data_IF_330929072757
#
_entry.id   IF_330929072757
#
_cell.length_a   1.000
_cell.length_b   1.000
_cell.length_c   1.000
_cell.angle_alpha   90.00
_cell.angle_beta   90.00
_cell.angle_gamma   90.00
#
_symmetry.space_group_name_H-M   'P 1'
#
loop_
_entity.id
_entity.type
_entity.pdbx_description
1 polymer ?
#
# COMPACT_ATOMS: atom_id res chain seq x y z
N UNK A 1 23.84 43.43 -7.92
CA UNK A 1 24.10 42.79 -6.80
C UNK A 1 22.46 43.32 -6.34
N UNK A 2 21.59 42.33 -6.22
CA UNK A 2 20.14 42.57 -6.39
C UNK A 2 19.42 41.05 -7.47
N UNK A 3 19.53 39.98 -6.07
CA UNK A 3 18.73 38.96 -6.54
C UNK A 3 17.04 39.00 -6.35
N UNK A 4 16.33 39.74 -6.90
CA UNK A 4 15.08 39.88 -6.53
C UNK A 4 14.40 38.77 -7.10
N UNK A 5 14.69 37.38 -6.61
CA UNK A 5 13.85 36.19 -6.69
C UNK A 5 12.38 36.59 -6.37
N UNK A 6 11.80 37.15 -6.31
CA UNK A 6 10.14 37.33 -6.27
C UNK A 6 9.68 35.58 -6.49
N UNK A 7 9.32 35.11 -5.05
CA UNK A 7 8.96 34.16 -4.48
C UNK A 7 6.99 34.22 -5.12
N UNK A 8 6.87 34.08 -6.14
CA UNK A 8 5.75 34.33 -6.65
C UNK A 8 5.17 32.76 -6.47
N UNK A 9 4.45 32.14 -5.08
CA UNK A 9 4.03 31.04 -4.78
C UNK A 9 2.83 30.94 -6.05
N UNK A 10 3.28 29.72 -7.19
CA UNK A 10 2.37 29.76 -8.30
C UNK A 10 1.15 29.04 -8.14
N UNK A 11 -0.54 29.78 -8.11
CA UNK A 11 -1.66 29.10 -7.89
C UNK A 11 -1.50 27.48 -7.95
N UNK A 12 -0.41 26.51 -9.01
CA UNK A 12 -0.69 25.30 -9.23
C UNK A 12 0.63 25.01 -7.59
N UNK A 13 1.05 25.51 -6.94
CA UNK A 13 1.83 25.08 -5.68
C UNK A 13 0.93 24.88 -4.75
N UNK A 14 -0.20 26.33 -4.68
CA UNK A 14 -0.89 25.90 -3.83
C UNK A 14 -2.21 24.92 -3.91
N UNK A 15 -2.31 24.92 -4.82
CA UNK A 15 -3.19 23.28 -5.06
C UNK A 15 -2.51 22.17 -4.61
N UNK A 16 -1.49 22.45 -5.29
CA UNK A 16 -0.55 21.09 -4.86
C UNK A 16 -0.69 20.91 -3.37
N UNK A 17 -0.05 21.75 -2.53
CA UNK A 17 -0.37 21.83 -1.08
C UNK A 17 -1.42 21.41 -0.85
N UNK A 18 -2.72 21.88 -1.34
CA UNK A 18 -4.03 21.48 -0.74
C UNK A 18 -4.31 20.08 -0.85
N UNK A 19 -3.67 20.00 -2.48
CA UNK A 19 -3.99 18.04 -2.55
C UNK A 19 -3.48 17.30 -1.52
N UNK A 20 -1.93 17.46 -1.66
CA UNK A 20 -1.13 16.33 -0.66
C UNK A 20 -1.33 16.69 0.94
N UNK A 21 -1.70 17.94 1.22
CA UNK A 21 -2.62 18.11 2.90
C UNK A 21 -3.72 17.10 3.02
N UNK A 22 -4.57 17.22 1.97
CA UNK A 22 -6.09 16.58 1.85
C UNK A 22 -5.61 15.20 1.93
N UNK A 23 -4.81 14.71 0.90
CA UNK A 23 -4.75 13.33 0.92
C UNK A 23 -4.06 12.69 2.23
N UNK A 24 -3.21 13.37 2.66
CA UNK A 24 -2.78 13.01 4.00
C UNK A 24 -3.49 12.83 5.28
N UNK A 25 -4.70 13.82 5.56
CA UNK A 25 -5.28 13.07 6.04
C UNK A 25 -6.28 12.42 6.01
N UNK A 26 -6.85 12.12 4.70
CA UNK A 26 -8.00 10.83 4.24
C UNK A 26 -7.06 9.76 4.51
N UNK A 27 -5.68 9.41 4.41
CA UNK A 27 -5.02 8.19 4.58
C UNK A 27 -4.55 8.18 6.58
N UNK A 28 -4.44 9.09 6.87
CA UNK A 28 -4.59 8.71 8.83
C UNK A 28 -5.89 8.69 9.20
N UNK A 29 -6.83 9.30 8.54
CA UNK A 29 -8.21 8.90 9.39
C UNK A 29 -8.46 7.49 8.82
N UNK A 30 -8.59 7.08 7.65
CA UNK A 30 -8.53 5.78 7.21
C UNK A 30 -7.50 4.90 7.86
N UNK A 31 -6.40 5.05 8.11
CA UNK A 31 -5.22 4.03 8.56
C UNK A 31 -5.81 3.71 10.08
N UNK A 32 -6.50 5.27 10.99
CA UNK A 32 -6.90 5.15 12.39
C UNK A 32 -8.47 4.07 12.29
N UNK A 33 -9.09 4.05 11.49
CA UNK A 33 -10.19 3.38 11.28
C UNK A 33 -10.23 2.06 11.43
N UNK A 34 -9.18 1.53 10.49
CA UNK A 34 -8.84 0.35 10.14
C UNK A 34 -8.02 -0.53 11.57
N UNK A 35 -7.52 0.51 11.94
CA UNK A 35 -6.42 0.26 13.13
C UNK A 35 -7.89 -0.43 14.08
N UNK A 36 -8.16 0.28 14.91
CA UNK A 36 -9.26 0.44 15.79
C UNK A 36 -10.15 -0.41 15.53
N UNK A 37 -10.78 -0.65 14.23
CA UNK A 37 -11.97 -1.60 14.12
C UNK A 37 -11.43 -3.12 13.55
N UNK A 38 -10.63 -3.44 13.07
CA UNK A 38 -9.93 -4.65 12.37
C UNK A 38 -8.47 -4.92 12.34
N UNK A 39 -8.22 -3.94 13.45
CA UNK A 39 -6.68 -4.46 14.18
C UNK A 39 -5.42 -4.56 12.74
N UNK A 40 -5.45 -4.08 11.51
CA UNK A 40 -5.31 -4.17 10.73
C UNK A 40 -4.65 -2.60 9.93
N UNK A 41 -3.29 -2.29 9.74
CA UNK A 41 -2.77 -0.71 9.35
C UNK A 41 -3.46 -1.23 7.50
N UNK A 42 -3.09 0.25 7.39
CA UNK A 42 -3.88 0.77 5.77
C UNK A 42 -3.17 -0.03 4.55
N UNK A 43 -2.01 -0.23 4.56
CA UNK A 43 -0.88 -0.84 3.72
C UNK A 43 -1.78 -2.98 3.75
N UNK A 44 -1.81 -3.60 4.88
CA UNK A 44 -2.31 -4.58 5.26
C UNK A 44 -3.85 -4.58 3.80
N UNK A 45 -4.74 -3.89 4.37
CA UNK A 45 -5.98 -3.62 3.28
C UNK A 45 -5.88 -2.98 2.07
N UNK A 46 -4.95 -2.81 1.85
CA UNK A 46 -4.65 -1.97 0.05
C UNK A 46 -4.40 -3.47 -0.19
N UNK A 47 -3.50 -4.03 0.28
CA UNK A 47 -3.25 -5.74 -0.32
C UNK A 47 -4.20 -6.75 -0.52
N UNK A 48 -5.08 -6.52 0.91
CA UNK A 48 -6.47 -7.08 0.82
C UNK A 48 -7.16 -7.42 -0.32
N UNK A 49 -7.29 -5.56 -0.56
CA UNK A 49 -8.16 -5.12 -1.65
C UNK A 49 -7.74 -5.45 -2.86
N UNK A 50 -6.26 -5.88 -2.77
CA UNK A 50 -5.94 -6.28 -4.75
C UNK A 50 -6.26 -7.39 -4.67
N UNK A 51 -6.00 -8.58 -3.87
CA UNK A 51 -6.17 -9.82 -3.15
C UNK A 51 -7.71 -10.28 -3.61
N UNK A 52 -8.26 -9.52 -3.44
CA UNK A 52 -9.53 -10.24 -3.27
C UNK A 52 -10.36 -9.51 -4.99
N UNK A 53 -9.81 -8.84 -5.89
CA UNK A 53 -10.17 -8.68 -6.88
C UNK A 53 -8.87 -9.19 -7.78
N UNK A 54 -8.47 -10.47 -7.69
CA UNK A 54 -7.29 -11.38 -8.19
C UNK A 54 -8.38 -12.33 -8.42
N UNK A 55 -8.12 -12.93 -9.92
CA UNK A 55 -9.25 -13.67 -10.39
C UNK A 55 -9.43 -15.12 -9.34
N UNK A 56 -7.98 -15.46 -8.76
CA UNK A 56 -7.75 -16.49 -7.82
C UNK A 56 -7.62 -16.32 -6.66
N UNK A 57 -7.98 -15.03 -6.22
CA UNK A 57 -7.81 -14.38 -4.73
C UNK A 57 -6.32 -14.09 -4.34
N UNK A 58 -5.23 -14.41 -5.63
CA UNK A 58 -3.61 -14.98 -5.17
C UNK A 58 -3.12 -13.52 -6.23
N UNK A 59 -1.80 -13.37 -5.20
CA UNK A 59 -1.14 -12.38 -6.46
C UNK A 59 0.55 -13.18 -6.17
N UNK A 60 1.54 -12.78 -7.19
CA UNK A 60 2.73 -12.86 -6.94
C UNK A 60 3.15 -11.54 -6.24
N UNK A 61 4.38 -12.38 -4.99
CA UNK A 61 4.61 -10.78 -4.08
C UNK A 61 5.22 -9.85 -4.81
N UNK A 62 5.97 -9.79 -5.83
CA UNK A 62 6.51 -8.89 -6.37
C UNK A 62 5.36 -7.93 -7.15
N UNK A 63 4.46 -8.54 -8.11
CA UNK A 63 2.80 -7.82 -8.55
C UNK A 63 2.46 -7.25 -7.18
N UNK A 64 2.24 -8.03 -6.34
CA UNK A 64 1.47 -7.22 -5.13
C UNK A 64 2.28 -6.00 -4.91
N UNK A 65 3.50 -5.90 -4.51
CA UNK A 65 4.75 -4.67 -4.08
C UNK A 65 4.38 -3.87 -5.50
N UNK A 66 4.34 -3.51 -6.64
CA UNK A 66 4.42 -2.73 -7.55
C UNK A 66 2.78 -2.18 -7.49
N UNK A 67 1.61 -3.02 -6.91
CA UNK A 67 0.48 -2.74 -7.30
C UNK A 67 0.16 -1.93 -5.81
N UNK A 68 0.97 -1.39 -4.67
CA UNK A 68 0.61 -1.21 -3.67
C UNK A 68 1.83 -0.15 -3.56
N UNK A 69 2.66 0.28 -4.19
CA UNK A 69 3.58 0.92 -4.36
C UNK A 69 5.04 1.24 -3.32
N UNK A 70 5.22 -0.37 -2.89
CA UNK A 70 5.75 -0.48 -1.26
C UNK A 70 7.02 -1.83 -2.58
N UNK A 71 8.28 -1.45 -1.71
CA UNK A 71 9.48 -2.49 -2.12
C UNK A 71 9.00 -4.06 -1.56
N UNK A 72 9.93 -4.95 -1.90
CA UNK A 72 9.63 -5.82 -1.72
C UNK A 72 9.91 -6.91 -0.45
N UNK A 73 10.81 -5.85 0.47
CA UNK A 73 11.19 -6.32 2.17
C UNK A 73 10.03 -6.00 2.82
N UNK A 74 9.43 -4.72 1.96
CA UNK A 74 7.88 -4.29 2.99
C UNK A 74 6.83 -4.99 2.69
N UNK A 75 6.76 -5.40 2.08
CA UNK A 75 5.42 -6.47 1.56
C UNK A 75 5.94 -8.29 1.97
N UNK A 76 6.99 -8.31 1.79
CA UNK A 76 7.81 -9.77 2.59
C UNK A 76 6.96 -9.62 3.99
N UNK A 77 7.79 -8.28 4.68
CA UNK A 77 6.89 -8.21 6.21
C UNK A 77 5.41 -7.89 6.31
N UNK A 78 5.09 -7.17 5.45
CA UNK A 78 3.29 -6.99 5.29
C UNK A 78 2.37 -8.33 5.39
N UNK A 79 2.81 -9.55 4.43
CA UNK A 79 2.74 -10.83 4.23
C UNK A 79 2.37 -11.58 5.63
N UNK A 80 3.79 -11.42 6.33
CA UNK A 80 3.87 -11.87 7.48
C UNK A 80 2.96 -11.77 8.42
N UNK A 81 2.57 -10.52 8.15
CA UNK A 81 1.14 -9.65 9.31
C UNK A 81 0.11 -10.50 8.97
N UNK A 82 -0.21 -10.29 7.56
CA UNK A 82 -1.68 -10.90 7.24
C UNK A 82 -1.49 -12.23 7.47
N UNK A 83 -0.59 -12.97 7.59
CA UNK A 83 -0.41 -14.70 7.84
C UNK A 83 -0.94 -14.64 9.25
N UNK A 84 0.13 -14.23 10.01
CA UNK A 84 0.11 -13.69 11.49
C UNK A 84 -1.99 -13.45 11.99
N UNK A 85 -2.15 -12.78 11.27
CA UNK A 85 -3.40 -12.19 11.44
C UNK A 85 -4.59 -13.33 10.81
N UNK A 86 -4.21 -14.37 10.59
CA UNK A 86 -5.13 -15.47 9.66
C UNK A 86 -6.27 -14.38 8.63
N UNK A 87 -5.28 -13.78 7.75
CA UNK A 87 -6.24 -13.55 6.48
C UNK A 87 -5.54 -13.68 5.23
N UNK A 88 -4.29 -13.85 5.20
CA UNK A 88 -3.98 -14.45 4.17
C UNK A 88 -2.53 -16.04 3.98
N UNK A 89 -2.51 -16.66 3.44
CA UNK A 89 -1.32 -17.37 3.36
C UNK A 89 -0.02 -17.21 2.41
N UNK A 90 1.18 -18.10 2.41
CA UNK A 90 1.67 -17.69 1.40
C UNK A 90 1.90 -19.27 0.45
N UNK A 91 2.14 -19.09 -0.86
CA UNK A 91 2.01 -20.18 -1.41
C UNK A 91 3.45 -19.98 -2.46
N UNK A 92 4.03 -21.60 -2.43
CA UNK A 92 5.39 -21.80 -3.36
C UNK A 92 5.18 -22.35 -4.19
N UNK A 93 4.46 -22.05 -5.33
CA UNK A 93 3.38 -22.82 -6.90
C UNK A 93 4.88 -23.78 -7.36
N UNK A 94 4.60 -25.20 -6.94
CA UNK A 94 5.19 -26.07 -7.34
C UNK A 94 5.53 -26.34 -9.17
N UNK A 95 4.78 -25.40 -9.57
CA UNK A 95 4.92 -24.92 -11.19
C UNK A 95 6.30 -24.01 -11.62
N UNK A 96 5.70 -22.82 -10.89
CA UNK A 96 6.79 -21.85 -10.65
C UNK A 96 7.70 -21.53 -9.50
N UNK A 97 8.54 -22.56 -8.84
CA UNK A 97 9.56 -22.56 -7.95
C UNK A 97 10.36 -20.97 -7.63
N UNK A 98 10.32 -20.06 -8.68
CA UNK A 98 10.97 -18.76 -8.44
C UNK A 98 9.78 -17.99 -7.44
N UNK A 99 8.73 -18.11 -7.60
CA UNK A 99 7.81 -16.65 -7.04
C UNK A 99 7.15 -17.61 -6.00
N UNK A 100 7.07 -16.33 -5.26
CA UNK A 100 6.38 -16.75 -4.01
C UNK A 100 5.00 -15.69 -3.85
N UNK A 101 3.54 -16.79 -3.97
CA UNK A 101 2.57 -16.28 -3.95
C UNK A 101 1.97 -15.96 -2.47
N UNK A 102 1.12 -14.29 -2.28
CA UNK A 102 0.41 -14.06 -1.58
C UNK A 102 -1.23 -14.50 -1.63
N UNK A 103 -1.93 -15.65 -0.96
CA UNK A 103 -3.11 -16.04 -1.48
C UNK A 103 -4.37 -15.94 -0.23
N UNK A 104 -5.56 -14.74 -0.73
CA UNK A 104 -6.63 -14.77 0.27
C UNK A 104 -6.62 -16.29 0.74
N UNK A 105 -6.77 -15.97 2.69
CA UNK A 105 -7.76 -17.09 2.86
C UNK A 105 -9.16 -17.85 2.72
#
# INVERSE_FOLDING_TARGET
MGVDGDTTITADGLLWDGIVTLHGRVENLLAKALQRRHGIGLSEYRALCRLSRADDGELRMQVLADLIGLNQSSVSRLAVRLETAGLTYRDSCPKDRRGVYICLL
#
